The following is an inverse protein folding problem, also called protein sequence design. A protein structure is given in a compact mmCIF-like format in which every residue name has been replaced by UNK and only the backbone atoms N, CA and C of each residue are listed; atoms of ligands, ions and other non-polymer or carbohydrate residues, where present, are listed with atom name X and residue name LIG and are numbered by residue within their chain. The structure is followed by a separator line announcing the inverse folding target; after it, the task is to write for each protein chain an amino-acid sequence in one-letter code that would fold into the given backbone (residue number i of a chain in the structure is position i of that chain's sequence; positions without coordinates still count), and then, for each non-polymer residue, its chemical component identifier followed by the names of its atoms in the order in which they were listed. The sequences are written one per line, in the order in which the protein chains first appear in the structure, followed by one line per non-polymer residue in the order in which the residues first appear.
data_IF_940640860694
#
_entry.id   IF_940640860694
#
_cell.length_a   1.000
_cell.length_b   1.000
_cell.length_c   1.000
_cell.angle_alpha   90.00
_cell.angle_beta   90.00
_cell.angle_gamma   90.00
#
_symmetry.space_group_name_H-M   'P 1'
#
loop_
_entity.id
_entity.type
_entity.pdbx_description
1 polymer ?
#
# COMPACT_ATOMS: atom_id res chain seq x y z
N UNK A 1 14.25 1.13 -15.45
CA UNK A 1 13.10 2.09 -14.37
C UNK A 1 12.29 0.50 -14.35
N UNK A 2 11.76 0.39 -13.13
CA UNK A 2 11.10 -0.51 -12.22
C UNK A 2 9.91 -0.60 -13.46
N UNK A 3 9.14 -1.49 -13.38
CA UNK A 3 8.12 -1.95 -14.02
C UNK A 3 7.40 -3.31 -13.74
N UNK A 4 5.55 -3.30 -13.72
CA UNK A 4 4.99 -4.44 -12.96
C UNK A 4 3.82 -4.54 -14.19
N UNK A 5 3.72 -5.20 -14.73
CA UNK A 5 2.78 -5.43 -15.79
C UNK A 5 2.66 -3.77 -16.43
N UNK A 6 1.46 -3.22 -16.90
CA UNK A 6 1.45 -1.84 -17.39
C UNK A 6 1.84 -0.84 -16.75
N UNK A 7 2.17 -0.83 -15.20
CA UNK A 7 2.22 -0.02 -14.77
C UNK A 7 4.14 0.56 -14.50
N UNK A 8 4.36 1.39 -14.99
CA UNK A 8 6.09 2.36 -14.85
C UNK A 8 5.98 3.14 -13.63
N UNK A 9 6.84 3.12 -13.25
CA UNK A 9 7.39 4.16 -11.79
C UNK A 9 8.37 4.99 -11.97
N UNK A 10 8.22 6.00 -12.02
CA UNK A 10 9.57 7.27 -12.37
C UNK A 10 10.46 6.88 -11.90
N UNK A 11 10.61 6.00 -10.84
CA UNK A 11 12.01 5.38 -10.55
C UNK A 11 11.64 4.28 -9.30
N UNK A 12 12.88 3.27 -8.93
CA UNK A 12 12.77 2.04 -8.47
C UNK A 12 12.98 2.49 -6.88
N UNK A 13 12.64 3.60 -6.39
CA UNK A 13 12.43 3.71 -5.12
C UNK A 13 11.29 3.57 -4.52
N UNK A 14 11.09 2.76 -3.35
CA UNK A 14 9.75 1.65 -2.96
C UNK A 14 9.84 2.59 -1.30
N UNK A 15 8.78 2.67 -1.07
CA UNK A 15 8.03 3.10 0.24
C UNK A 15 7.77 1.41 1.14
N UNK A 16 8.60 0.76 2.07
CA UNK A 16 8.33 -0.78 2.41
C UNK A 16 7.21 -0.25 3.64
N UNK A 17 6.52 -1.34 3.50
CA UNK A 17 4.99 -1.40 4.12
C UNK A 17 5.32 -1.55 5.92
N UNK A 18 4.58 -0.73 6.40
CA UNK A 18 5.31 -0.69 8.13
C UNK A 18 3.90 -0.54 8.64
N UNK A 19 3.63 -1.71 9.50
CA UNK A 19 2.53 -1.36 10.22
C UNK A 19 2.32 -0.51 11.61
N UNK A 20 1.02 0.56 11.28
CA UNK A 20 0.70 1.52 12.56
C UNK A 20 2.05 2.97 11.92
N UNK A 21 2.62 2.81 10.98
CA UNK A 21 3.23 3.94 10.22
C UNK A 21 2.63 4.69 8.59
N UNK A 22 2.30 3.74 7.66
CA UNK A 22 1.90 3.49 6.73
C UNK A 22 0.93 4.21 6.01
N UNK A 23 -0.14 4.87 6.91
CA UNK A 23 -1.51 5.14 6.76
C UNK A 23 -1.15 6.32 5.32
N UNK A 24 -2.25 6.55 4.85
CA UNK A 24 -2.91 7.42 4.24
C UNK A 24 -1.80 9.12 3.68
N UNK A 25 -1.75 9.58 4.75
CA UNK A 25 -1.45 10.97 5.11
C UNK A 25 0.48 10.77 4.91
N UNK A 26 1.14 9.83 5.15
CA UNK A 26 2.28 9.06 5.46
C UNK A 26 3.04 8.87 4.11
N UNK A 27 1.81 8.18 3.22
CA UNK A 27 2.60 7.81 1.97
C UNK A 27 2.48 8.80 1.17
N UNK A 28 1.24 9.73 1.25
CA UNK A 28 0.78 10.61 0.13
C UNK A 28 2.37 11.71 0.86
N UNK A 29 3.05 12.16 2.13
CA UNK A 29 3.60 12.91 1.89
C UNK A 29 5.18 12.29 1.11
N UNK A 30 5.71 10.57 1.35
CA UNK A 30 6.62 10.28 0.77
C UNK A 30 6.47 9.88 -1.00
N UNK A 31 5.22 9.87 -1.20
CA UNK A 31 5.29 10.27 -2.97
C UNK A 31 5.58 11.99 -3.38
N UNK A 32 5.20 12.53 -2.59
CA UNK A 32 5.46 14.49 -2.37
C UNK A 32 6.64 14.12 -3.10
N UNK A 33 7.62 13.45 -2.07
CA UNK A 33 9.29 13.66 -2.06
C UNK A 33 9.69 12.69 -3.13
N UNK A 34 8.78 11.68 -3.74
CA UNK A 34 9.05 11.43 -5.01
C UNK A 34 9.26 9.55 -5.21
N UNK A 35 8.95 9.44 -4.41
CA UNK A 35 9.01 8.22 -4.11
C UNK A 35 8.27 7.11 -5.27
N UNK A 36 8.70 6.30 -6.39
CA UNK A 36 8.30 5.28 -7.13
C UNK A 36 7.30 4.68 -7.10
N UNK A 37 7.05 4.13 -6.01
CA UNK A 37 5.40 3.37 -5.52
C UNK A 37 5.53 3.26 -3.69
N UNK A 38 4.46 3.45 -3.37
CA UNK A 38 4.38 3.41 -2.18
C UNK A 38 3.47 2.13 -1.43
N UNK A 39 3.80 1.29 -0.45
CA UNK A 39 3.16 0.55 -0.06
C UNK A 39 2.70 0.86 1.33
N UNK A 40 0.71 0.65 1.19
CA UNK A 40 0.12 0.55 2.09
C UNK A 40 0.21 -0.86 3.37
N UNK A 41 0.08 -0.83 4.54
CA UNK A 41 0.01 -1.60 5.58
C UNK A 41 -0.32 -2.60 5.47
N UNK A 42 0.45 -3.49 6.21
CA UNK A 42 -0.23 -4.97 6.31
C UNK A 42 -1.55 -5.76 6.69
N UNK A 43 -2.43 -5.99 5.82
CA UNK A 43 -3.68 -6.27 5.14
C UNK A 43 -4.06 -7.68 6.08
N UNK A 44 -5.05 -8.33 6.58
CA UNK A 44 -5.04 -9.74 6.95
C UNK A 44 -6.19 -10.06 6.21
N UNK A 45 -6.15 -11.02 5.43
CA UNK A 45 -6.66 -11.65 4.53
C UNK A 45 -8.18 -12.04 4.84
N UNK A 46 -8.06 -12.66 6.38
CA UNK A 46 -9.26 -13.18 7.32
C UNK A 46 -10.64 -11.85 7.73
N UNK A 47 -9.31 -11.09 7.86
CA UNK A 47 -9.79 -8.96 8.23
C UNK A 47 -10.46 -9.07 7.09
N UNK A 48 -10.34 -9.30 5.85
CA UNK A 48 -11.07 -8.97 4.69
C UNK A 48 -12.07 -9.54 4.38
N UNK A 49 -12.31 -10.77 4.63
CA UNK A 49 -12.77 -11.83 4.16
C UNK A 49 -14.22 -11.82 5.67
N UNK A 50 -13.69 -11.63 6.65
CA UNK A 50 -15.08 -11.37 7.32
C UNK A 50 -15.30 -9.70 7.33
N UNK A 51 -14.92 -8.91 7.00
CA UNK A 51 -15.14 -7.34 6.80
C UNK A 51 -15.18 -6.92 8.50
N UNK A 52 -13.78 -7.18 8.93
CA UNK A 52 -13.69 -6.42 10.15
C UNK A 52 -13.02 -5.49 9.68
N UNK A 53 -14.15 -3.73 10.54
CA UNK A 53 -13.89 -2.50 10.61
C UNK A 53 -12.44 -1.89 10.22
N UNK A 54 -12.00 -2.35 11.14
CA UNK A 54 -10.12 -1.87 11.38
C UNK A 54 -9.52 -2.40 10.09
N UNK A 55 -9.53 -3.73 9.46
CA UNK A 55 -9.36 -4.18 8.53
C UNK A 55 -9.40 -3.23 6.96
N UNK A 56 -10.90 -3.05 7.23
CA UNK A 56 -11.55 -2.35 5.99
C UNK A 56 -11.32 -1.02 5.88
N UNK A 57 -11.11 -0.52 7.23
CA UNK A 57 -9.95 0.98 7.21
C UNK A 57 -8.71 1.28 6.45
N UNK A 58 -7.78 -0.23 6.72
CA UNK A 58 -6.54 -0.15 6.40
C UNK A 58 -6.47 -0.16 4.54
N UNK A 59 -7.67 -0.70 3.92
CA UNK A 59 -7.78 -0.53 2.46
C UNK A 59 -8.25 1.04 2.13
N UNK A 60 -8.30 1.67 2.99
CA UNK A 60 -8.35 3.60 2.31
C UNK A 60 -7.18 3.97 1.67
N UNK A 61 -7.81 3.89 0.17
CA UNK A 61 -6.44 4.50 -0.80
C UNK A 61 -6.70 5.87 -1.12
N UNK A 62 -6.38 7.09 -0.90
CA UNK A 62 -6.16 8.25 -2.03
C UNK A 62 -5.71 8.27 -3.58
N UNK A 63 -6.26 8.67 -4.53
CA UNK A 63 -5.81 8.76 -5.76
C UNK A 63 -4.62 9.19 -6.10
N UNK A 64 -4.06 10.64 -5.18
CA UNK A 64 -2.53 10.79 -5.31
C UNK A 64 -1.52 10.11 -5.29
N UNK A 65 -1.92 8.99 -4.12
CA UNK A 65 -0.83 7.94 -4.18
C UNK A 65 -0.29 6.84 -5.48
N UNK A 66 -1.37 6.76 -5.88
CA UNK A 66 -0.85 6.31 -7.41
C UNK A 66 0.26 6.35 -7.80
N UNK A 67 1.38 5.64 -8.44
CA UNK A 67 1.07 3.76 -8.29
C UNK A 67 1.57 3.60 -6.90
N UNK A 68 0.70 2.77 -6.41
CA UNK A 68 0.64 2.47 -4.51
C UNK A 68 0.37 0.59 -5.09
N UNK A 69 0.56 -0.28 -3.91
CA UNK A 69 0.62 -1.59 -3.38
C UNK A 69 -0.13 -1.50 -1.62
N UNK A 70 -0.63 -2.48 -1.82
CA UNK A 70 -1.68 -3.03 -0.93
C UNK A 70 -0.68 -4.44 -0.48
N UNK A 71 -0.08 -4.76 1.08
CA UNK A 71 0.34 -5.85 1.30
C UNK A 71 -0.73 -6.54 1.99
N UNK A 72 -0.71 -8.03 1.18
CA UNK A 72 -2.20 -8.91 1.87
C UNK A 72 -1.03 -9.60 2.56
N UNK A 73 -1.24 -10.27 3.91
CA UNK A 73 -0.85 -11.34 4.34
C UNK A 73 -2.30 -12.47 5.16
N UNK A 74 -2.06 -13.58 4.79
CA UNK A 74 -3.07 -14.86 5.03
C UNK A 74 -2.11 -16.39 4.96
N UNK A 75 -2.81 -17.32 5.53
CA UNK A 75 -2.05 -18.34 5.78
C UNK A 75 -3.01 -19.42 5.73
N UNK A 76 -3.68 -19.75 4.87
CA UNK A 76 -4.44 -21.38 5.34
C UNK A 76 -4.13 -22.29 4.26
N UNK A 77 -3.75 -23.52 4.77
CA UNK A 77 -3.77 -24.50 4.31
C UNK A 77 -4.87 -25.27 3.37
#
# INVERSE_FOLDING_TARGET
MLKIGDIEMKNPVVLAPMAGVCNSAFRLTVKEFGAGLVCAEMVSDKGIVFKNEKTMNMLYIDEREKPLSLQIFGGEK
#
